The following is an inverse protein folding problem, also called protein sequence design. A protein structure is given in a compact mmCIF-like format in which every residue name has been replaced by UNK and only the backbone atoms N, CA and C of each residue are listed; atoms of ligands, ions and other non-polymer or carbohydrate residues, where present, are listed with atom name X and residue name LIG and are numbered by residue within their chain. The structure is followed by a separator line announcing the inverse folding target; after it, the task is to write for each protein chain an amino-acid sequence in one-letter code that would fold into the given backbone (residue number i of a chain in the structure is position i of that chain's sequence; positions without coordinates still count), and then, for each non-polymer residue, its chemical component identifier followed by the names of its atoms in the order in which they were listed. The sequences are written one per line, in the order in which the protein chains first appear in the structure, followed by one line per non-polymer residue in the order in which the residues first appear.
data_IF_832931394836
#
_entry.id   IF_832931394836
#
_cell.length_a   1.000
_cell.length_b   1.000
_cell.length_c   1.000
_cell.angle_alpha   90.00
_cell.angle_beta   90.00
_cell.angle_gamma   90.00
#
_symmetry.space_group_name_H-M   'P 1'
#
loop_
_entity.id
_entity.type
_entity.pdbx_description
1 polymer ?
#
# COMPACT_ATOMS: atom_id res chain seq x y z
N UNK A 1 -2.59 16.40 5.41
CA UNK A 1 -3.11 15.10 5.84
C UNK A 1 -2.05 13.80 5.01
N UNK A 2 -0.73 13.27 5.54
CA UNK A 2 -0.53 12.21 4.81
C UNK A 2 -1.12 11.13 4.70
N UNK A 3 -1.98 11.14 3.55
CA UNK A 3 -2.60 9.88 3.33
C UNK A 3 -2.04 8.47 2.77
N UNK A 4 -0.79 8.20 2.90
CA UNK A 4 -0.13 7.25 2.26
C UNK A 4 0.30 6.24 3.51
N UNK A 5 -0.07 6.54 4.22
CA UNK A 5 -0.03 5.22 5.83
C UNK A 5 -1.55 4.58 5.96
N UNK A 6 -2.83 4.83 5.16
CA UNK A 6 -3.60 4.27 5.93
C UNK A 6 -3.93 2.62 6.41
N UNK A 7 -3.13 2.21 5.98
CA UNK A 7 -2.90 0.65 6.02
C UNK A 7 -2.14 0.35 7.54
N UNK A 8 -1.08 1.16 8.21
CA UNK A 8 -0.84 1.37 9.24
C UNK A 8 -1.71 1.84 9.94
N UNK A 9 -2.25 3.23 9.72
CA UNK A 9 -3.41 3.84 10.63
C UNK A 9 -4.24 2.84 10.66
N UNK A 10 -4.94 1.86 9.79
CA UNK A 10 -5.85 0.82 9.87
C UNK A 10 -5.73 -0.24 11.06
N UNK A 11 -4.49 -0.75 10.85
CA UNK A 11 -3.60 -1.88 11.58
C UNK A 11 -3.54 -1.55 13.20
N UNK A 12 -3.11 -0.15 13.54
CA UNK A 12 -3.27 0.13 15.17
C UNK A 12 -3.37 1.99 15.09
N UNK A 13 -4.72 2.12 15.26
CA UNK A 13 -5.24 3.57 15.25
C UNK A 13 -5.02 3.99 16.29
N UNK A 14 -4.52 3.68 17.25
CA UNK A 14 -3.78 4.84 18.39
C UNK A 14 -2.34 5.33 17.74
N UNK A 15 -1.53 4.70 17.05
CA UNK A 15 -0.91 5.34 16.69
C UNK A 15 -0.58 6.99 15.80
N UNK A 16 0.08 7.43 16.71
CA UNK A 16 -0.18 9.31 16.10
C UNK A 16 0.27 9.51 14.70
N UNK A 17 -0.31 10.21 14.02
CA UNK A 17 -0.06 10.19 12.70
C UNK A 17 1.40 10.28 11.87
N UNK A 18 2.16 11.25 12.82
CA UNK A 18 3.91 11.25 13.00
C UNK A 18 4.26 10.49 12.70
N UNK A 19 3.82 8.89 13.24
CA UNK A 19 4.94 8.03 13.46
C UNK A 19 4.49 7.18 12.85
N UNK A 20 3.97 6.94 12.15
CA UNK A 20 3.17 5.85 11.07
C UNK A 20 4.56 6.05 10.14
N UNK A 21 5.49 6.63 9.33
CA UNK A 21 6.26 6.47 8.46
C UNK A 21 7.14 5.36 9.43
N UNK A 22 7.41 5.75 11.08
CA UNK A 22 8.30 4.50 11.15
C UNK A 22 7.92 3.42 11.42
N UNK A 23 6.69 3.30 11.37
CA UNK A 23 5.57 1.63 11.39
C UNK A 23 6.00 1.49 9.72
N UNK A 24 5.93 1.90 9.14
CA UNK A 24 6.07 1.35 7.40
C UNK A 24 6.85 0.78 7.94
N UNK A 25 8.15 1.56 7.89
CA UNK A 25 9.80 0.66 7.67
C UNK A 25 10.23 -0.12 8.48
N UNK A 26 9.51 -0.15 9.86
CA UNK A 26 9.26 -1.51 10.39
C UNK A 26 8.57 -2.67 10.05
N UNK A 27 7.75 -2.81 8.86
CA UNK A 27 6.67 -3.50 8.25
C UNK A 27 7.13 -3.94 7.52
N UNK A 28 7.78 -2.87 6.69
CA UNK A 28 9.10 -3.04 5.09
C UNK A 28 9.57 -3.67 5.13
N UNK A 29 10.93 -3.76 6.71
CA UNK A 29 11.59 -4.47 6.87
C UNK A 29 11.60 -6.07 7.18
N UNK A 30 9.74 -6.18 7.68
CA UNK A 30 9.71 -7.48 8.06
C UNK A 30 9.29 -8.45 6.52
N UNK A 31 8.81 -7.57 5.81
CA UNK A 31 8.03 -7.74 4.62
C UNK A 31 6.50 -8.02 4.70
N UNK A 32 6.31 -7.32 5.47
CA UNK A 32 4.37 -7.52 5.88
C UNK A 32 4.08 -5.84 4.66
N UNK A 33 4.74 -5.18 4.15
CA UNK A 33 4.11 -4.55 3.30
C UNK A 33 4.68 -4.43 2.12
N UNK A 34 3.75 -5.01 0.92
CA UNK A 34 3.75 -5.00 -0.59
C UNK A 34 4.48 -3.64 -1.33
N UNK A 35 5.28 -4.00 -2.01
CA UNK A 35 6.11 -3.10 -2.92
C UNK A 35 4.85 -2.28 -3.95
N UNK A 36 4.47 -1.04 -3.96
CA UNK A 36 2.87 -0.60 -4.53
C UNK A 36 3.61 -0.73 -5.76
N UNK A 37 2.71 -1.09 -6.73
CA UNK A 37 2.40 -0.95 -8.07
C UNK A 37 2.92 0.30 -8.52
N UNK A 38 3.76 0.72 -9.91
CA UNK A 38 4.13 1.79 -10.77
C UNK A 38 2.84 2.81 -11.38
N UNK A 39 2.96 3.76 -11.77
CA UNK A 39 1.79 4.17 -12.43
C UNK A 39 1.22 3.53 -13.36
N UNK A 40 2.68 3.03 -14.44
CA UNK A 40 2.15 2.07 -15.55
C UNK A 40 1.14 1.02 -15.47
N UNK A 41 1.69 -0.13 -14.41
CA UNK A 41 0.95 -1.07 -13.89
C UNK A 41 0.20 -1.11 -13.79
N UNK A 42 -0.90 0.27 -13.21
CA UNK A 42 -1.73 0.49 -12.40
C UNK A 42 -2.72 1.07 -13.63
N UNK A 43 -2.24 1.68 -14.50
CA UNK A 43 -2.85 1.98 -15.73
C UNK A 43 -2.99 0.80 -16.76
N UNK A 44 -2.25 -0.46 -16.68
CA UNK A 44 -2.13 -1.37 -17.80
C UNK A 44 -3.30 -2.02 -16.61
N UNK A 45 -3.09 -2.31 -15.73
CA UNK A 45 -4.55 -3.32 -14.69
C UNK A 45 -6.03 -2.81 -14.76
N UNK A 46 -6.24 -1.56 -15.17
CA UNK A 46 -7.47 -0.89 -15.53
C UNK A 46 -7.87 -1.06 -16.82
N UNK A 47 -6.35 -0.91 -18.09
CA UNK A 47 -7.47 -0.68 -19.65
C UNK A 47 -6.96 -2.42 -19.86
N UNK A 48 -6.16 -3.36 -19.04
CA UNK A 48 -5.99 -4.33 -20.09
C UNK A 48 -7.80 -5.16 -19.50
N UNK A 49 -8.15 -5.77 -21.57
CA UNK A 49 -8.84 -6.87 -21.37
C UNK A 49 -9.13 -7.73 -20.39
N UNK A 50 -10.48 -8.40 -20.04
CA UNK A 50 -10.33 -9.32 -19.23
C UNK A 50 -9.73 -10.55 -19.80
N UNK A 51 -9.33 -11.43 -19.12
CA UNK A 51 -8.83 -12.75 -20.19
C UNK A 51 -9.98 -13.83 -19.62
N UNK A 52 -10.76 -14.06 -20.92
CA UNK A 52 -11.91 -15.10 -20.98
C UNK A 52 -11.51 -16.40 -20.73
N UNK A 53 -11.99 -16.84 -19.02
CA UNK A 53 -11.37 -17.98 -18.41
C UNK A 53 -12.36 -19.03 -19.50
N UNK A 54 -11.78 -20.27 -20.27
CA UNK A 54 -12.41 -21.40 -21.00
C UNK A 54 -12.39 -21.73 -20.10
#
# INVERSE_FOLDING_TARGET
IHVNYHMEHHLMASVPYFKLPRMHRLLRDRGHVPVPPSYFEVIESLSSKPEQST
#
